data_IF_077670160637
#
_entry.id   IF_077670160637
#
_cell.length_a   1.000
_cell.length_b   1.000
_cell.length_c   1.000
_cell.angle_alpha   90.00
_cell.angle_beta   90.00
_cell.angle_gamma   90.00
#
_symmetry.space_group_name_H-M   'P 1'
#
loop_
_entity.id
_entity.type
_entity.pdbx_description
1 polymer ?
#
# COMPACT_ATOMS: atom_id res chain seq x y z
N UNK A 1 -24.77 -23.69 10.78
CA UNK A 1 -24.35 -22.66 11.61
C UNK A 1 -23.81 -21.68 10.68
N UNK A 2 -24.44 -20.58 9.84
CA UNK A 2 -23.96 -19.89 9.24
C UNK A 2 -23.12 -18.67 9.99
N UNK A 3 -21.96 -18.53 9.76
CA UNK A 3 -21.00 -17.56 10.03
C UNK A 3 -21.74 -16.35 9.45
N UNK A 4 -22.35 -15.95 9.50
CA UNK A 4 -22.62 -14.22 8.81
C UNK A 4 -20.97 -13.62 8.66
N UNK A 5 -20.57 -13.31 7.71
CA UNK A 5 -19.68 -12.45 7.03
C UNK A 5 -20.28 -11.31 7.03
N UNK A 6 -20.45 -10.63 8.51
CA UNK A 6 -20.63 -9.26 8.15
C UNK A 6 -18.92 -8.54 8.61
N UNK A 7 -19.11 -7.90 7.27
CA UNK A 7 -18.36 -6.79 7.20
C UNK A 7 -18.06 -5.60 7.81
N UNK A 8 -16.41 -6.04 8.59
CA UNK A 8 -15.84 -5.04 9.15
C UNK A 8 -15.46 -3.36 8.51
N UNK A 9 -16.93 -2.95 8.63
CA UNK A 9 -16.95 -1.53 7.65
C UNK A 9 -16.15 -0.34 8.47
N UNK A 10 -15.29 0.19 7.78
CA UNK A 10 -14.89 1.25 8.11
C UNK A 10 -15.64 2.73 7.70
N UNK A 11 -15.95 3.57 8.53
CA UNK A 11 -17.03 4.74 8.28
C UNK A 11 -16.29 5.71 9.20
N UNK A 12 -16.72 6.50 8.61
CA UNK A 12 -16.33 8.24 8.88
C UNK A 12 -17.44 8.20 9.59
N UNK A 13 -17.69 8.83 11.07
CA UNK A 13 -18.71 9.28 11.72
C UNK A 13 -19.05 10.72 11.60
N UNK A 14 -20.48 10.90 11.38
CA UNK A 14 -20.80 12.38 11.67
C UNK A 14 -20.49 13.76 10.41
N UNK A 15 -21.08 14.50 10.68
CA UNK A 15 -20.56 15.94 10.00
C UNK A 15 -20.05 16.74 10.21
N UNK A 16 -18.75 15.94 11.16
CA UNK A 16 -17.80 16.76 11.43
C UNK A 16 -16.37 15.87 11.69
N UNK A 17 -16.33 14.88 11.06
CA UNK A 17 -15.17 13.83 10.23
C UNK A 17 -13.84 13.54 11.08
N UNK A 18 -14.07 13.82 12.43
CA UNK A 18 -12.82 13.62 13.12
C UNK A 18 -12.24 12.70 13.77
N UNK A 19 -13.33 11.08 13.68
CA UNK A 19 -12.90 10.00 13.61
C UNK A 19 -13.58 8.74 13.19
N UNK A 20 -12.87 7.52 12.74
CA UNK A 20 -13.52 6.66 12.15
C UNK A 20 -13.55 5.42 12.63
N UNK A 21 -15.14 5.05 12.78
CA UNK A 21 -15.48 3.74 13.87
C UNK A 21 -15.30 2.61 12.70
N UNK A 22 -14.59 1.55 13.84
CA UNK A 22 -14.51 0.49 13.33
C UNK A 22 -15.10 -0.29 14.23
N UNK A 23 -15.41 -1.87 13.95
CA UNK A 23 -16.10 -3.07 14.24
C UNK A 23 -17.56 -2.49 14.72
N UNK A 24 -17.93 -3.42 15.73
CA UNK A 24 -19.56 -3.86 15.88
C UNK A 24 -19.86 -2.70 17.24
N UNK A 25 -18.60 -2.00 17.67
CA UNK A 25 -18.45 -1.55 19.72
C UNK A 25 -18.45 -0.03 19.52
N UNK A 26 -19.09 0.36 18.28
CA UNK A 26 -18.22 1.85 18.28
C UNK A 26 -16.82 2.53 19.18
N UNK A 27 -16.38 1.82 18.60
CA UNK A 27 -14.93 2.27 19.11
C UNK A 27 -14.60 3.49 17.77
N UNK A 28 -13.42 4.01 18.49
CA UNK A 28 -13.22 5.00 17.59
C UNK A 28 -11.41 5.12 17.37
N UNK A 29 -11.22 5.21 16.00
CA UNK A 29 -10.07 5.62 15.61
C UNK A 29 -9.81 7.14 15.11
N UNK A 30 -9.20 8.06 15.93
CA UNK A 30 -9.01 9.44 15.43
C UNK A 30 -8.61 9.49 13.95
N UNK A 31 -9.09 9.99 13.15
CA UNK A 31 -9.11 9.97 11.72
C UNK A 31 -7.58 10.35 11.30
N UNK A 32 -6.76 11.71 12.13
CA UNK A 32 -5.31 11.71 11.62
C UNK A 32 -4.57 10.02 11.79
N UNK A 33 -4.45 9.35 12.81
CA UNK A 33 -4.09 8.16 12.97
C UNK A 33 -4.07 7.19 12.03
N UNK A 34 -5.16 7.17 12.00
CA UNK A 34 -5.93 5.82 10.13
C UNK A 34 -4.67 6.57 9.30
N UNK A 35 -5.48 7.56 8.89
CA UNK A 35 -4.65 8.29 7.68
C UNK A 35 -3.27 8.16 8.04
N UNK A 36 -2.46 8.53 8.74
CA UNK A 36 -0.90 8.11 9.24
C UNK A 36 -1.02 6.83 9.10
N UNK A 37 -1.38 5.56 9.38
CA UNK A 37 -1.70 4.18 9.29
C UNK A 37 -1.82 4.19 7.98
N UNK A 38 -2.55 4.23 6.81
CA UNK A 38 -3.42 4.43 5.72
C UNK A 38 -1.89 4.71 4.38
N UNK A 39 -1.61 5.89 4.74
CA UNK A 39 -0.69 6.61 4.41
C UNK A 39 0.94 5.91 4.13
N UNK A 40 1.21 5.44 5.74
CA UNK A 40 2.00 4.54 5.62
C UNK A 40 2.71 3.38 5.41
N UNK A 41 1.11 2.01 4.97
CA UNK A 41 1.19 1.08 4.40
C UNK A 41 0.97 1.67 2.82
N UNK A 42 0.49 2.53 2.47
CA UNK A 42 0.16 3.00 0.74
C UNK A 42 1.72 3.11 0.63
N UNK A 43 2.14 4.09 1.32
CA UNK A 43 4.05 4.18 0.88
C UNK A 43 4.74 3.03 0.69
N UNK A 44 4.72 2.23 1.54
CA UNK A 44 5.35 0.71 1.55
C UNK A 44 4.99 -0.08 0.36
N UNK A 45 3.46 0.04 0.12
CA UNK A 45 3.17 -0.48 -1.14
C UNK A 45 4.05 0.17 -2.60
N UNK A 46 3.93 1.41 -2.41
CA UNK A 46 4.14 2.05 -3.46
C UNK A 46 6.02 1.76 -4.10
N UNK A 47 6.44 1.61 -2.97
CA UNK A 47 7.72 1.60 -3.17
C UNK A 47 8.14 -0.08 -3.07
N UNK A 48 7.32 -0.84 -2.77
CA UNK A 48 7.62 -2.50 -3.22
C UNK A 48 7.04 -2.75 -4.70
N UNK A 49 6.28 -1.98 -5.08
CA UNK A 49 5.87 -1.68 -6.34
C UNK A 49 7.26 -1.25 -7.45
N UNK A 50 7.44 -0.03 -6.73
CA UNK A 50 8.58 0.52 -7.54
C UNK A 50 9.88 -0.88 -7.62
N UNK A 51 9.96 -1.27 -6.93
CA UNK A 51 11.35 -2.52 -6.70
C UNK A 51 10.94 -3.51 -7.58
N UNK A 52 9.76 -4.09 -7.70
CA UNK A 52 9.65 -5.19 -8.98
C UNK A 52 9.61 -4.60 -10.15
N UNK A 53 9.24 -2.88 -10.12
CA UNK A 53 9.51 -2.79 -11.54
C UNK A 53 10.77 -3.04 -11.81
N UNK A 54 11.14 -2.35 -11.23
CA UNK A 54 12.76 -1.79 -11.32
C UNK A 54 13.98 -2.82 -11.32
N UNK A 55 13.54 -4.02 -10.89
CA UNK A 55 13.93 -5.29 -10.80
C UNK A 55 13.91 -6.24 -12.17
N UNK A 56 12.59 -6.23 -13.17
CA UNK A 56 12.12 -6.32 -14.23
C UNK A 56 13.01 -5.74 -15.02
N UNK A 57 12.89 -4.52 -15.15
CA UNK A 57 13.70 -3.34 -15.96
C UNK A 57 15.18 -4.10 -16.29
N UNK A 58 15.41 -3.91 -15.08
CA UNK A 58 17.25 -4.90 -14.88
C UNK A 58 17.12 -5.88 -15.35
N UNK A 59 16.78 -6.58 -15.20
CA UNK A 59 16.46 -8.04 -16.15
C UNK A 59 16.72 -7.80 -17.19
N UNK A 60 15.49 -7.26 -18.30
CA UNK A 60 15.14 -7.14 -19.76
C UNK A 60 15.88 -6.27 -20.04
N UNK A 61 17.00 -5.35 -19.70
CA UNK A 61 18.22 -4.89 -19.50
C UNK A 61 19.16 -5.39 -19.68
N UNK A 62 19.52 -6.34 -19.02
CA UNK A 62 21.32 -7.32 -18.55
C UNK A 62 20.51 -8.18 -19.73
N UNK A 63 19.57 -8.67 -19.75
CA UNK A 63 18.98 -9.64 -21.72
C UNK A 63 19.70 -8.82 -22.79
N UNK A 64 19.38 -7.75 -22.38
CA UNK A 64 19.28 -6.80 -23.90
C UNK A 64 21.12 -6.11 -24.18
N UNK A 65 21.88 -6.34 -22.82
CA UNK A 65 23.01 -5.96 -22.92
C UNK A 65 23.85 -6.95 -23.86
N UNK A 66 23.59 -8.05 -23.80
CA UNK A 66 24.28 -9.07 -24.19
C UNK A 66 23.76 -8.93 -26.23
N UNK A 67 23.02 -8.08 -26.47
CA UNK A 67 23.00 -8.14 -28.16
C UNK A 67 23.08 -6.39 -28.24
N UNK A 68 23.17 -5.46 -27.82
CA UNK A 68 23.22 -4.31 -28.07
C UNK A 68 23.88 -3.76 -26.54
N UNK A 69 24.91 -2.68 -26.71
CA UNK A 69 25.25 -2.27 -25.40
C UNK A 69 24.50 -0.93 -25.07
N UNK A 70 24.05 -1.21 -23.55
CA UNK A 70 22.49 -0.78 -23.27
C UNK A 70 23.08 -0.03 -22.06
N UNK A 71 24.30 0.19 -22.08
CA UNK A 71 25.24 -0.37 -20.46
C UNK A 71 24.51 1.38 -19.55
N UNK A 72 24.60 2.39 -20.33
CA UNK A 72 24.26 3.53 -19.03
C UNK A 72 22.61 3.50 -18.84
N UNK A 73 22.10 2.76 -19.53
CA UNK A 73 20.46 2.66 -19.13
C UNK A 73 20.25 1.50 -18.01
N UNK A 74 21.07 0.21 -17.73
CA UNK A 74 21.44 -0.22 -17.06
C UNK A 74 21.86 -0.22 -15.62
N UNK A 75 23.03 0.87 -15.93
CA UNK A 75 23.72 1.46 -14.81
C UNK A 75 22.46 2.82 -14.02
N UNK A 76 21.95 3.16 -15.08
CA UNK A 76 20.66 3.92 -14.35
C UNK A 76 19.82 3.25 -13.62
N UNK A 77 19.41 2.24 -14.28
CA UNK A 77 18.21 1.43 -13.35
C UNK A 77 18.16 0.55 -12.06
N UNK A 78 20.06 0.16 -12.65
CA UNK A 78 20.43 -0.05 -11.04
C UNK A 78 20.32 0.98 -9.76
N UNK A 79 21.03 1.98 -10.00
CA UNK A 79 20.87 2.98 -9.27
C UNK A 79 19.14 3.33 -8.73
N UNK A 80 18.64 3.29 -9.60
CA UNK A 80 17.35 3.60 -8.83
C UNK A 80 16.92 2.76 -8.28
N UNK A 81 16.92 1.46 -8.34
CA UNK A 81 16.64 -0.33 -7.80
C UNK A 81 17.39 0.12 -6.19
N UNK A 82 18.51 0.70 -5.70
CA UNK A 82 19.26 0.81 -4.87
C UNK A 82 18.71 2.49 -4.15
N UNK A 83 18.14 2.90 -4.78
CA UNK A 83 17.42 4.37 -3.79
C UNK A 83 15.74 3.69 -3.41
N UNK A 84 15.17 2.83 -3.97
CA UNK A 84 13.94 2.64 -4.09
C UNK A 84 14.13 1.66 -2.40
N UNK A 85 15.28 0.23 -2.89
CA UNK A 85 15.69 -0.45 -1.49
C UNK A 85 15.87 0.65 0.00
N UNK A 86 16.61 1.78 -0.32
CA UNK A 86 17.17 2.52 0.61
C UNK A 86 15.44 3.33 1.29
N UNK A 87 14.87 3.49 0.42
CA UNK A 87 13.13 4.13 0.87
C UNK A 87 12.18 2.72 1.53
N UNK A 88 12.48 1.73 1.45
CA UNK A 88 12.03 0.37 1.86
C UNK A 88 12.19 0.43 3.54
N UNK A 89 13.15 0.58 3.75
CA UNK A 89 13.51 0.61 5.18
C UNK A 89 12.72 1.79 6.12
N UNK A 90 12.78 2.95 5.67
CA UNK A 90 12.13 4.27 5.75
C UNK A 90 10.52 3.87 5.94
N UNK A 91 10.01 3.75 4.69
CA UNK A 91 8.62 3.07 4.90
C UNK A 91 8.26 2.25 5.62
N UNK A 92 8.90 0.88 5.53
CA UNK A 92 8.64 0.14 6.77
C UNK A 92 9.01 0.38 8.11
N UNK A 93 9.67 1.35 8.38
CA UNK A 93 9.76 1.89 9.54
C UNK A 93 8.43 2.90 10.34
N UNK A 94 8.13 4.00 9.16
CA UNK A 94 7.07 4.94 9.00
C UNK A 94 5.88 3.77 9.78
N UNK A 95 5.06 2.92 8.69
CA UNK A 95 4.76 1.75 8.89
C UNK A 95 4.51 1.00 10.45
N UNK A 96 5.88 0.76 10.73
CA UNK A 96 5.99 0.06 12.48
C UNK A 96 5.70 0.82 13.41
N UNK A 97 5.68 2.48 13.11
CA UNK A 97 5.44 3.79 14.12
C UNK A 97 4.24 3.97 13.89
N UNK A 98 3.11 3.73 13.02
CA UNK A 98 1.97 4.12 12.78
C UNK A 98 0.69 2.83 13.40
N UNK A 99 1.70 1.94 13.13
CA UNK A 99 0.98 0.79 14.31
C UNK A 99 1.65 0.71 15.19
N UNK A 100 2.30 0.68 15.76
CA UNK A 100 2.56 1.16 17.22
C UNK A 100 1.72 2.09 17.70
N UNK A 101 1.06 3.09 17.13
CA UNK A 101 0.42 4.25 17.24
C UNK A 101 -1.42 3.81 17.96
N UNK A 102 -1.57 2.73 17.96
CA UNK A 102 -2.93 1.98 17.87
C UNK A 102 -3.26 1.33 19.50
N UNK A 103 -3.75 1.30 19.58
CA UNK A 103 -4.54 0.15 20.60
C UNK A 103 -4.49 -0.87 19.99
N UNK A 104 -4.90 -1.78 21.09
CA UNK A 104 -5.30 -3.07 21.26
C UNK A 104 -6.28 -3.83 20.25
N UNK A 105 -7.10 -2.89 20.42
CA UNK A 105 -8.20 -3.12 19.60
C UNK A 105 -8.58 -2.40 18.55
N UNK A 106 -7.97 -1.22 17.65
CA UNK A 106 -7.87 -0.50 16.42
C UNK A 106 -6.60 -1.32 15.62
N UNK A 107 -5.88 -2.41 16.90
CA UNK A 107 -4.81 -2.99 16.12
C UNK A 107 -5.21 -4.63 15.29
N UNK A 108 -6.10 -4.91 16.06
CA UNK A 108 -6.88 -6.04 15.78
C UNK A 108 -8.07 -5.93 14.68
N UNK A 109 -8.45 -5.15 14.81
CA UNK A 109 -9.28 -4.35 13.49
C UNK A 109 -8.69 -4.20 12.06
N UNK A 110 -7.39 -3.40 12.71
CA UNK A 110 -6.23 -2.82 11.61
C UNK A 110 -6.03 -4.52 10.49
N UNK A 111 -5.32 -5.43 11.22
CA UNK A 111 -4.77 -7.00 11.26
C UNK A 111 -6.06 -7.21 10.31
N UNK A 112 -7.39 -7.26 11.21
CA UNK A 112 -7.97 -8.03 10.01
C UNK A 112 -8.26 -7.70 9.06
N UNK A 113 -7.86 -6.20 8.98
CA UNK A 113 -8.50 -5.75 7.57
C UNK A 113 -7.53 -5.98 6.23
N UNK A 114 -6.68 -6.41 7.02
CA UNK A 114 -5.38 -6.70 6.02
C UNK A 114 -5.11 -8.25 5.35
N UNK A 115 -6.11 -9.04 6.26
CA UNK A 115 -6.45 -10.49 5.92
C UNK A 115 -6.97 -10.85 4.82
N UNK A 116 -8.13 -9.65 4.68
CA UNK A 116 -8.74 -9.27 2.85
C UNK A 116 -7.19 -8.97 2.02
N UNK A 117 -7.01 -9.73 0.99
CA UNK A 117 -5.86 -9.57 0.22
C UNK A 117 -6.22 -8.34 -0.87
N UNK A 118 -7.52 -7.95 -0.48
CA UNK A 118 -7.98 -7.01 -1.32
C UNK A 118 -7.97 -5.85 -1.03
N UNK A 119 -7.76 -5.52 0.38
CA UNK A 119 -8.53 -4.40 1.76
C UNK A 119 -7.51 -2.99 0.89
N UNK A 120 -6.45 -3.25 0.44
CA UNK A 120 -5.84 -1.44 -0.11
C UNK A 120 -6.56 -1.46 -1.81
N UNK A 121 -7.72 -2.17 -1.97
CA UNK A 121 -8.47 -1.58 -2.95
C UNK A 121 -9.33 -1.24 -2.71
N UNK A 122 -9.75 -0.12 -1.32
CA UNK A 122 -10.84 0.20 -0.90
C UNK A 122 -11.15 1.57 -1.91
N UNK A 123 -12.08 2.45 -1.45
CA UNK A 123 -12.39 3.43 -2.51
C UNK A 123 -11.68 4.30 -1.92
N UNK A 124 -11.37 4.63 -0.96
CA UNK A 124 -10.19 6.02 -0.21
C UNK A 124 -8.76 5.82 -0.46
N UNK A 125 -8.61 4.65 -0.54
CA UNK A 125 -6.25 4.01 -0.96
C UNK A 125 -6.86 4.23 -2.74
N UNK A 126 -7.41 3.78 -3.30
CA UNK A 126 -7.87 3.85 -5.22
C UNK A 126 -7.94 5.53 -5.18
N UNK A 127 -8.72 6.03 -4.87
CA UNK A 127 -8.94 7.44 -4.86
C UNK A 127 -7.94 8.17 -4.66
N UNK A 128 -7.43 8.41 -3.57
CA UNK A 128 -5.73 8.76 -3.49
C UNK A 128 -5.01 8.69 -4.45
N UNK A 129 -4.81 7.44 -4.77
CA UNK A 129 -3.58 6.94 -5.61
C UNK A 129 -3.75 7.37 -7.03
N UNK A 130 -4.94 7.50 -7.28
CA UNK A 130 -5.64 7.78 -8.52
C UNK A 130 -5.77 9.45 -8.62
N UNK A 131 -5.43 10.36 -7.59
CA UNK A 131 -5.73 11.75 -7.64
C UNK A 131 -4.16 12.34 -7.58
N UNK A 132 -3.05 11.56 -6.70
CA UNK A 132 -1.78 11.31 -7.40
C UNK A 132 -1.51 10.60 -8.22
N UNK A 133 -2.23 10.41 -9.29
CA UNK A 133 -1.83 9.96 -10.71
C UNK A 133 -1.08 8.60 -11.13
N UNK A 134 -1.43 7.69 -9.94
CA UNK A 134 -0.62 6.37 -9.15
C UNK A 134 -1.17 5.38 -10.56
N UNK A 135 -1.13 4.02 -10.02
CA UNK A 135 -1.57 2.70 -11.22
C UNK A 135 -3.23 2.98 -11.08
N UNK A 136 -3.79 3.43 -10.13
CA UNK A 136 -5.46 3.24 -10.18
C UNK A 136 -6.11 4.31 -11.56
N UNK A 137 -5.47 5.25 -11.28
CA UNK A 137 -5.64 6.45 -12.70
C UNK A 137 -5.42 5.80 -13.90
N UNK A 138 -4.69 4.83 -14.46
CA UNK A 138 -4.29 4.74 -15.69
C UNK A 138 -5.29 3.20 -16.51
N UNK A 139 -6.27 2.80 -14.97
CA UNK A 139 -7.45 1.62 -15.38
C UNK A 139 -6.44 0.43 -15.95
N UNK A 140 -4.96 0.68 -15.56
CA UNK A 140 -4.69 -1.03 -16.63
C UNK A 140 -4.78 -2.20 -15.30
N UNK A 141 -5.23 -2.27 -14.44
CA UNK A 141 -6.07 -3.51 -13.69
C UNK A 141 -4.79 -4.13 -13.46
N UNK A 142 -3.35 -3.45 -13.12
CA UNK A 142 -2.11 -3.96 -12.69
C UNK A 142 -2.36 -4.31 -11.25
N UNK A 143 -3.09 -3.64 -10.09
CA UNK A 143 -2.99 -3.28 -8.87
C UNK A 143 -4.46 -4.75 -8.16
N UNK A 144 -5.12 -4.85 -9.51
CA UNK A 144 -5.93 -5.99 -9.10
C UNK A 144 -5.21 -7.48 -9.65
N UNK A 145 -4.31 -7.62 -10.98
CA UNK A 145 -3.53 -8.59 -10.76
C UNK A 145 -2.51 -9.47 -10.01
N UNK A 146 -2.25 -8.41 -9.13
CA UNK A 146 -1.05 -9.06 -8.11
C UNK A 146 -1.62 -10.31 -7.14
N UNK A 147 -3.27 -10.36 -7.05
CA UNK A 147 -3.86 -11.74 -6.57
C UNK A 147 -3.68 -13.04 -6.81
N UNK A 148 -3.32 -13.48 -8.05
CA UNK A 148 -3.47 -14.51 -8.47
C UNK A 148 -2.04 -15.26 -7.84
N UNK A 149 -1.14 -14.66 -7.50
CA UNK A 149 0.10 -15.46 -6.84
C UNK A 149 0.50 -16.24 -5.56
#
# INVERSE_FOLDING_TARGET
MGLSNRSMTWHFAGETDVCLQYGLNTEYLFRFRAMDLFLAEHALLEVTQCEETLHHRVIALQKATAIESNRAQLEEANKQLEEAQAQYLEKEYALYQAEYALDMHAKDAYDSLRRDAKWFMREEMVQDCSDRGGCCSRECGCCEQRLSF
#
